data_IF_583921522446
#
_entry.id   IF_583921522446
#
_cell.length_a   1.000
_cell.length_b   1.000
_cell.length_c   1.000
_cell.angle_alpha   90.00
_cell.angle_beta   90.00
_cell.angle_gamma   90.00
#
_symmetry.space_group_name_H-M   'P 1'
#
loop_
_entity.id
_entity.type
_entity.pdbx_description
1 polymer ?
#
# COMPACT_ATOMS: atom_id res chain seq x y z
N UNK A 1 23.23 -41.71 -10.87
CA UNK A 1 23.56 -40.76 -10.47
C UNK A 1 23.92 -38.89 -11.32
N UNK A 2 23.65 -39.53 -12.52
CA UNK A 2 23.74 -38.24 -13.62
C UNK A 2 22.34 -37.15 -13.49
N UNK A 3 21.56 -38.02 -12.98
CA UNK A 3 19.91 -37.02 -12.85
C UNK A 3 19.71 -36.14 -11.59
N UNK A 4 20.29 -36.43 -11.05
CA UNK A 4 20.37 -34.95 -10.07
C UNK A 4 21.25 -34.11 -9.79
N UNK A 5 22.10 -34.05 -11.15
CA UNK A 5 23.32 -32.86 -11.55
C UNK A 5 22.60 -32.36 -12.45
N UNK A 6 21.97 -32.72 -12.97
CA UNK A 6 20.54 -31.84 -13.78
C UNK A 6 20.00 -31.03 -13.32
N UNK A 7 19.16 -31.52 -12.56
CA UNK A 7 17.94 -31.14 -11.59
C UNK A 7 18.36 -29.86 -10.66
N UNK A 8 19.86 -30.09 -10.05
CA UNK A 8 20.59 -28.72 -9.57
C UNK A 8 20.80 -27.48 -10.43
N UNK A 9 21.15 -27.51 -11.67
CA UNK A 9 21.32 -26.64 -12.99
C UNK A 9 20.45 -26.06 -13.17
N UNK A 10 18.89 -26.55 -13.56
CA UNK A 10 17.46 -26.46 -13.71
C UNK A 10 17.36 -25.49 -12.31
N UNK A 11 17.22 -25.55 -11.21
CA UNK A 11 16.69 -24.78 -10.19
C UNK A 11 17.87 -23.50 -9.87
N UNK A 12 18.99 -23.87 -10.55
CA UNK A 12 19.90 -22.63 -10.45
C UNK A 12 19.66 -21.81 -11.60
N UNK A 13 19.22 -22.34 -12.68
CA UNK A 13 19.15 -21.08 -13.77
C UNK A 13 17.85 -20.58 -13.42
N UNK A 14 17.08 -21.05 -13.17
CA UNK A 14 15.57 -20.74 -12.78
C UNK A 14 15.77 -19.88 -11.42
N UNK A 15 17.03 -20.12 -10.56
CA UNK A 15 16.81 -18.67 -9.32
C UNK A 15 17.22 -17.57 -9.94
N UNK A 16 18.58 -17.68 -11.24
CA UNK A 16 19.07 -16.60 -11.61
C UNK A 16 18.11 -15.62 -12.44
N UNK A 17 17.13 -16.27 -13.10
CA UNK A 17 16.54 -15.76 -14.21
C UNK A 17 15.36 -15.18 -13.55
N UNK A 18 15.17 -15.78 -12.21
CA UNK A 18 14.08 -14.41 -11.25
C UNK A 18 14.71 -13.59 -10.81
N UNK A 19 15.85 -13.20 -10.39
CA UNK A 19 16.71 -12.73 -9.63
C UNK A 19 15.95 -10.69 -11.23
N UNK A 20 16.35 -10.88 -11.60
CA UNK A 20 15.57 -9.50 -12.96
C UNK A 20 14.75 -9.46 -13.16
N UNK A 21 13.59 -10.13 -12.45
CA UNK A 21 12.38 -9.65 -12.61
C UNK A 21 11.74 -9.30 -11.62
N UNK A 22 12.62 -9.40 -9.94
CA UNK A 22 12.64 -8.66 -9.28
C UNK A 22 13.26 -7.11 -9.28
N UNK A 23 13.02 -6.53 -10.36
CA UNK A 23 13.42 -5.12 -10.46
C UNK A 23 12.51 -4.00 -10.25
N UNK A 24 12.78 -3.84 -8.92
CA UNK A 24 11.94 -2.66 -8.67
C UNK A 24 11.91 -1.25 -8.97
N UNK A 25 11.27 -1.84 -9.83
CA UNK A 25 10.95 -0.70 -10.68
C UNK A 25 10.13 0.34 -9.67
N UNK A 26 10.24 0.86 -8.66
CA UNK A 26 9.61 1.54 -7.67
C UNK A 26 10.49 2.68 -7.68
N UNK A 27 10.25 4.00 -8.61
CA UNK A 27 10.96 4.83 -8.60
C UNK A 27 10.94 5.65 -6.98
N UNK A 28 12.58 5.70 -6.26
CA UNK A 28 12.83 5.87 -5.01
C UNK A 28 12.34 6.97 -4.57
N UNK A 29 11.37 7.13 -3.98
CA UNK A 29 11.15 8.50 -3.38
C UNK A 29 12.14 9.00 -2.45
N UNK A 30 12.80 10.30 -2.48
CA UNK A 30 13.53 10.92 -1.75
C UNK A 30 12.93 12.00 -1.12
N UNK A 31 12.56 11.45 0.29
CA UNK A 31 12.22 12.61 1.15
C UNK A 31 12.74 11.80 2.01
N UNK A 32 12.78 12.83 3.03
CA UNK A 32 13.21 13.02 4.82
C UNK A 32 11.82 13.69 5.51
N UNK A 33 11.85 12.87 6.79
CA UNK A 33 10.68 13.17 7.52
C UNK A 33 11.52 13.57 9.07
N UNK A 34 11.52 14.78 9.61
CA UNK A 34 12.14 15.07 11.12
C UNK A 34 10.68 15.21 11.71
N UNK A 35 10.51 14.77 13.01
CA UNK A 35 10.23 14.79 13.97
C UNK A 35 9.89 15.84 14.90
N UNK A 36 9.32 16.26 15.02
CA UNK A 36 9.61 17.47 16.43
C UNK A 36 9.48 16.86 17.76
N UNK A 37 9.80 17.30 19.25
CA UNK A 37 9.51 17.11 20.60
C UNK A 37 8.07 16.56 20.72
N UNK A 38 6.92 16.70 19.84
CA UNK A 38 5.77 16.76 19.91
C UNK A 38 4.94 15.25 19.21
N UNK A 39 6.18 14.86 18.02
CA UNK A 39 6.08 13.82 16.98
C UNK A 39 5.26 14.53 15.87
N UNK A 40 5.20 15.55 15.71
CA UNK A 40 4.59 16.53 14.33
C UNK A 40 5.76 15.74 13.20
N UNK A 41 5.16 15.44 11.84
CA UNK A 41 6.33 15.47 11.44
C UNK A 41 6.60 16.49 10.17
N UNK A 42 7.64 16.99 9.88
CA UNK A 42 8.08 17.89 9.28
C UNK A 42 8.11 16.90 7.86
N UNK A 43 8.18 16.89 6.55
CA UNK A 43 8.08 16.36 5.47
C UNK A 43 9.12 16.91 4.42
N UNK A 44 10.32 16.78 4.18
CA UNK A 44 11.04 17.48 3.07
C UNK A 44 11.32 16.56 1.97
N UNK A 45 10.96 16.80 0.77
CA UNK A 45 10.65 15.93 -1.03
C UNK A 45 11.27 16.97 -1.66
N UNK A 46 12.52 16.30 -2.46
CA UNK A 46 13.08 17.08 -3.70
C UNK A 46 11.88 17.43 -4.90
N UNK A 47 10.40 16.64 -5.01
CA UNK A 47 9.75 17.10 -5.65
C UNK A 47 8.27 17.03 -5.11
N UNK A 48 7.20 17.44 -5.27
CA UNK A 48 5.79 17.75 -5.16
C UNK A 48 5.29 16.20 -4.38
N UNK A 49 5.66 15.33 -5.45
CA UNK A 49 5.54 13.42 -5.36
C UNK A 49 6.33 13.08 -4.50
N UNK A 50 7.41 13.16 -3.86
CA UNK A 50 8.04 12.67 -2.99
C UNK A 50 8.00 12.86 -1.71
N UNK A 51 7.06 14.60 -1.64
CA UNK A 51 6.39 14.85 -0.05
C UNK A 51 5.33 14.83 -0.10
N UNK A 52 4.45 14.36 -1.08
CA UNK A 52 3.12 13.75 -1.14
C UNK A 52 3.43 12.46 -0.65
N UNK A 53 4.07 11.55 -1.35
CA UNK A 53 4.39 10.20 -0.63
C UNK A 53 5.27 9.96 1.43
N UNK A 54 6.09 11.21 1.27
CA UNK A 54 6.42 11.17 2.80
C UNK A 54 5.30 11.43 4.07
N UNK A 55 4.32 12.34 3.12
CA UNK A 55 3.08 12.63 4.30
C UNK A 55 2.34 11.84 4.67
N UNK A 56 1.94 11.22 3.39
CA UNK A 56 1.20 9.73 2.76
C UNK A 56 1.28 9.13 4.40
N UNK A 57 3.17 8.37 4.04
CA UNK A 57 4.27 7.30 5.21
C UNK A 57 3.92 8.20 6.68
N UNK A 58 4.28 9.33 6.71
CA UNK A 58 4.28 9.90 8.25
C UNK A 58 2.96 9.21 8.81
N UNK A 59 1.60 10.20 8.04
CA UNK A 59 -0.09 9.57 8.23
C UNK A 59 0.08 8.07 8.83
N UNK A 60 0.48 7.21 8.11
CA UNK A 60 0.41 5.91 8.55
C UNK A 60 1.19 5.47 8.91
N UNK A 61 2.51 5.61 10.05
CA UNK A 61 3.21 5.58 11.20
C UNK A 61 2.24 5.80 12.04
N UNK A 62 1.48 7.26 12.07
CA UNK A 62 1.05 7.24 13.35
C UNK A 62 -0.58 6.57 14.01
N UNK A 63 -0.99 6.56 12.83
CA UNK A 63 -2.47 5.55 13.12
C UNK A 63 -3.25 5.07 11.64
N UNK A 64 -2.28 3.89 11.58
CA UNK A 64 -2.22 2.85 10.18
C UNK A 64 -3.90 2.13 10.45
N UNK A 65 -4.34 1.69 11.36
CA UNK A 65 -5.63 1.32 11.80
C UNK A 65 -6.75 1.94 11.45
N UNK A 66 -6.86 2.98 12.21
CA UNK A 66 -7.96 4.16 11.34
C UNK A 66 -7.80 4.17 10.03
N UNK A 67 -6.64 4.87 9.31
CA UNK A 67 -6.73 4.61 7.88
C UNK A 67 -7.15 4.11 7.09
N UNK A 68 -6.98 2.51 7.47
CA UNK A 68 -7.45 1.31 6.73
C UNK A 68 -8.78 1.04 7.13
N UNK A 69 -9.05 1.32 8.30
CA UNK A 69 -10.50 1.09 8.23
C UNK A 69 -11.83 2.24 7.46
N UNK A 70 -11.02 3.61 7.62
CA UNK A 70 -11.48 4.25 6.60
C UNK A 70 -11.60 4.34 5.30
N UNK A 71 -10.27 3.63 4.76
CA UNK A 71 -10.33 3.03 3.21
C UNK A 71 -11.17 1.84 3.31
N UNK A 72 -11.53 1.21 4.04
CA UNK A 72 -12.43 0.53 3.74
C UNK A 72 -13.79 0.51 3.66
N UNK A 73 -14.31 1.67 4.71
CA UNK A 73 -15.41 1.98 4.62
C UNK A 73 -15.96 2.92 3.77
N UNK A 74 -14.93 3.49 2.96
CA UNK A 74 -15.08 4.46 1.84
C UNK A 74 -15.22 3.35 0.79
N UNK A 75 -14.69 2.33 0.37
CA UNK A 75 -14.70 1.04 -0.71
C UNK A 75 -16.11 0.29 -0.34
N UNK A 76 -16.50 0.36 0.82
CA UNK A 76 -17.71 -0.58 1.29
C UNK A 76 -17.61 -1.66 1.41
N UNK A 77 -16.38 -1.83 1.99
CA UNK A 77 -15.51 -3.38 2.39
C UNK A 77 -15.57 -3.53 3.94
N UNK A 78 -15.66 -2.57 4.89
CA UNK A 78 -15.70 -2.35 6.45
C UNK A 78 -16.13 -3.73 7.26
N UNK A 79 -17.17 -4.23 6.70
CA UNK A 79 -17.81 -5.55 7.28
C UNK A 79 -17.21 -6.49 6.97
N UNK A 80 -16.29 -6.98 5.78
CA UNK A 80 -15.63 -7.85 5.95
C UNK A 80 -13.99 -7.77 6.47
N UNK A 81 -14.28 -6.70 7.38
CA UNK A 81 -12.99 -6.93 8.85
C UNK A 81 -13.95 -7.00 10.25
N UNK A 82 -14.93 -5.84 10.22
CA UNK A 82 -15.39 -5.52 11.04
C UNK A 82 -16.58 -6.70 11.44
N UNK A 83 -16.63 -6.67 10.71
CA UNK A 83 -18.05 -8.23 10.90
C UNK A 83 -19.60 -7.68 10.54
N UNK A 84 -20.54 -7.87 10.58
CA UNK A 84 -22.44 -7.58 10.40
C UNK A 84 -22.18 -5.95 10.76
N UNK A 85 -21.79 -6.06 11.87
CA UNK A 85 -22.04 -4.19 12.61
C UNK A 85 -21.70 -3.16 12.20
N UNK A 86 -20.55 -3.45 10.78
CA UNK A 86 -19.84 -2.45 10.10
C UNK A 86 -20.89 -1.96 8.20
N UNK A 87 -21.80 -3.68 8.29
CA UNK A 87 -22.86 -3.84 6.74
C UNK A 87 -23.32 -2.75 6.29
N UNK A 88 -24.02 -2.20 7.43
CA UNK A 88 -25.32 -0.53 7.31
C UNK A 88 -24.00 0.22 6.70
N UNK A 89 -23.21 0.52 7.02
CA UNK A 89 -21.84 1.60 6.67
C UNK A 89 -21.61 0.78 4.80
N UNK A 90 -21.22 -0.02 4.91
CA UNK A 90 -21.00 -0.58 3.64
C UNK A 90 -22.13 -0.19 2.26
N UNK A 91 -23.28 -0.76 2.82
CA UNK A 91 -24.44 -0.73 2.31
C UNK A 91 -25.00 0.54 2.10
N UNK A 92 -24.51 2.25 2.81
CA UNK A 92 -24.53 3.46 2.44
C UNK A 92 -23.95 3.72 1.90
N UNK A 93 -22.48 3.04 1.84
CA UNK A 93 -21.41 3.77 0.38
C UNK A 93 -22.36 3.60 -0.82
N UNK A 94 -22.47 1.97 -0.77
CA UNK A 94 -23.18 1.92 -1.99
C UNK A 94 -24.33 2.53 -2.75
N UNK A 95 -25.13 2.89 -1.87
CA UNK A 95 -26.39 3.25 -1.93
C UNK A 95 -26.67 4.67 -2.77
N UNK A 96 -25.73 5.39 -2.09
CA UNK A 96 -25.53 7.07 -2.37
C UNK A 96 -24.21 6.69 -3.71
N UNK A 97 -23.80 5.40 -3.83
CA UNK A 97 -22.80 6.00 -5.44
C UNK A 97 -21.91 6.39 -5.21
N UNK A 98 -20.99 6.50 -4.53
CA UNK A 98 -19.90 6.96 -3.88
C UNK A 98 -18.33 6.92 -4.97
N UNK A 99 -18.72 5.44 -5.48
CA UNK A 99 -17.57 5.49 -6.45
C UNK A 99 -17.91 5.87 -8.20
N UNK A 100 -19.59 5.75 -8.31
CA UNK A 100 -20.22 6.23 -9.73
C UNK A 100 -20.24 8.17 -9.65
N UNK A 101 -20.40 8.61 -8.27
CA UNK A 101 -19.47 9.70 -8.44
C UNK A 101 -18.34 10.32 -8.93
N UNK A 102 -17.48 9.75 -8.02
CA UNK A 102 -15.96 9.49 -7.99
C UNK A 102 -15.04 9.31 -9.78
N UNK A 103 -16.02 8.50 -10.09
CA UNK A 103 -15.32 8.09 -11.82
C UNK A 103 -16.17 8.89 -12.50
N UNK A 104 -16.78 9.56 -12.26
CA UNK A 104 -17.70 10.79 -13.72
C UNK A 104 -17.19 11.86 -14.08
N UNK A 105 -15.53 12.07 -13.09
CA UNK A 105 -14.45 12.53 -13.46
C UNK A 105 -13.94 12.44 -14.91
#
# INVERSE_FOLDING_TARGET
MIKNKFTLIIIFINSFLLSDYISNDGHPYDVEIHRDEWGVPHVFGKTDRDTAFGLAYAHAEDDFETIQDVLLALRGKLASDKGIKAAPVDYLTSLLDIWGTVNQK
#
